data_IF_873405358955
#
_entry.id   IF_873405358955
#
_cell.length_a   1.000
_cell.length_b   1.000
_cell.length_c   1.000
_cell.angle_alpha   90.00
_cell.angle_beta   90.00
_cell.angle_gamma   90.00
#
_symmetry.space_group_name_H-M   'P 1'
#
loop_
_entity.id
_entity.type
_entity.pdbx_description
1 polymer ?
#
# COMPACT_ATOMS: atom_id res chain seq x y z
N UNK A 1 -15.65 -22.15 11.31
CA UNK A 1 -14.84 -21.53 10.25
C UNK A 1 -13.98 -20.85 11.10
N UNK A 2 -12.57 -21.30 10.21
CA UNK A 2 -11.43 -20.58 11.72
C UNK A 2 -11.19 -18.75 10.79
N UNK A 3 -11.19 -18.21 11.66
CA UNK A 3 -11.24 -16.84 12.11
C UNK A 3 -9.50 -16.27 11.09
N UNK A 4 -9.38 -15.42 10.44
CA UNK A 4 -8.15 -14.98 9.47
C UNK A 4 -7.53 -14.20 10.24
N UNK A 5 -8.07 -13.41 10.83
CA UNK A 5 -7.50 -12.06 11.86
C UNK A 5 -8.37 -11.83 12.84
N UNK A 6 -7.79 -11.24 13.94
CA UNK A 6 -8.33 -11.15 15.31
C UNK A 6 -10.01 -10.14 15.05
N UNK A 7 -9.97 -9.04 13.71
CA UNK A 7 -10.93 -8.13 13.49
C UNK A 7 -11.60 -8.63 12.37
N UNK A 8 -11.64 -10.28 12.03
CA UNK A 8 -12.80 -10.65 11.06
C UNK A 8 -13.49 -10.71 11.79
N UNK A 9 -14.97 -10.21 11.19
CA UNK A 9 -16.31 -10.50 11.53
C UNK A 9 -16.60 -11.61 11.46
N UNK A 10 -17.27 -12.44 12.81
CA UNK A 10 -17.69 -14.16 12.87
C UNK A 10 -19.07 -13.64 11.86
N UNK A 11 -18.91 -13.83 10.57
CA UNK A 11 -19.61 -14.16 9.71
C UNK A 11 -19.41 -13.94 8.12
N UNK A 12 -19.99 -14.39 7.23
CA UNK A 12 -19.96 -14.50 6.04
C UNK A 12 -20.05 -13.07 4.77
N UNK A 13 -19.80 -12.64 4.22
CA UNK A 13 -20.20 -12.04 2.45
C UNK A 13 -19.50 -11.06 2.45
N UNK A 14 -19.77 -9.82 1.98
CA UNK A 14 -18.68 -8.74 1.22
C UNK A 14 -18.19 -7.75 2.16
N UNK A 15 -19.08 -7.53 3.17
CA UNK A 15 -18.98 -6.44 4.34
C UNK A 15 -17.69 -7.02 5.10
N UNK A 16 -17.47 -8.26 5.14
CA UNK A 16 -16.77 -8.87 6.22
C UNK A 16 -15.34 -8.85 5.34
N UNK A 17 -15.50 -9.51 4.04
CA UNK A 17 -14.57 -9.65 3.09
C UNK A 17 -13.91 -8.10 2.61
N UNK A 18 -14.20 -7.03 2.62
CA UNK A 18 -13.95 -5.64 2.50
C UNK A 18 -13.11 -5.31 3.61
N UNK A 19 -13.47 -5.35 5.13
CA UNK A 19 -13.03 -5.04 5.99
C UNK A 19 -11.98 -5.89 6.58
N UNK A 20 -11.61 -7.16 6.02
CA UNK A 20 -11.00 -8.24 6.05
C UNK A 20 -9.62 -7.59 4.72
N UNK A 21 -9.66 -8.05 4.10
CA UNK A 21 -8.80 -7.45 2.55
C UNK A 21 -8.62 -5.52 2.85
N UNK A 22 -9.17 -4.82 3.63
CA UNK A 22 -8.67 -3.53 3.98
C UNK A 22 -7.89 -3.74 4.89
N UNK A 23 -7.81 -4.42 5.34
CA UNK A 23 -7.00 -5.03 6.67
C UNK A 23 -6.97 -3.27 7.84
N UNK A 24 -7.81 -2.82 8.18
CA UNK A 24 -7.78 -1.76 8.63
C UNK A 24 -6.65 -1.28 9.70
N UNK A 25 -6.62 -1.98 10.85
CA UNK A 25 -5.18 -1.66 11.88
C UNK A 25 -4.11 -2.09 11.25
N UNK A 26 -3.69 -2.88 10.21
CA UNK A 26 -2.49 -3.01 9.51
C UNK A 26 -2.04 -2.02 8.70
N UNK A 27 -3.34 -1.74 7.63
CA UNK A 27 -3.38 -0.47 7.00
C UNK A 27 -2.56 1.23 8.00
N UNK A 28 -3.49 1.23 8.85
CA UNK A 28 -3.34 2.12 9.51
C UNK A 28 -2.14 2.18 10.06
N UNK A 29 -1.51 1.03 10.79
CA UNK A 29 0.24 1.01 11.15
C UNK A 29 1.09 1.38 10.25
N UNK A 30 0.64 1.13 8.83
CA UNK A 30 1.52 1.33 7.73
C UNK A 30 1.00 2.63 7.05
N UNK A 31 0.41 3.07 7.07
CA UNK A 31 0.16 4.47 6.98
C UNK A 31 0.79 5.64 8.09
N UNK A 32 1.13 4.82 9.20
CA UNK A 32 1.74 6.28 10.05
C UNK A 32 3.36 6.30 10.40
N UNK A 33 3.50 5.50 9.30
CA UNK A 33 5.18 5.34 8.80
C UNK A 33 5.82 6.36 8.18
N UNK A 34 4.16 7.43 7.34
CA UNK A 34 4.71 8.42 6.21
C UNK A 34 4.40 10.08 7.13
N UNK A 35 3.72 10.24 7.92
CA UNK A 35 3.71 11.33 9.42
C UNK A 35 5.08 11.28 9.70
N UNK A 36 5.60 10.14 10.19
CA UNK A 36 6.67 10.25 11.14
C UNK A 36 7.99 10.91 10.06
N UNK A 37 7.93 9.66 8.76
CA UNK A 37 9.05 10.60 7.89
C UNK A 37 8.95 11.74 7.36
N UNK A 38 7.52 12.52 7.10
CA UNK A 38 7.52 13.58 6.63
C UNK A 38 7.99 14.76 7.90
N UNK A 39 7.88 14.15 9.14
CA UNK A 39 8.13 15.47 10.22
C UNK A 39 9.84 15.27 10.17
N UNK A 40 10.45 14.16 9.38
CA UNK A 40 11.76 14.57 9.69
C UNK A 40 12.25 15.42 9.05
N UNK A 41 11.59 16.12 7.92
CA UNK A 41 11.78 16.81 6.65
C UNK A 41 12.40 18.23 7.47
N UNK A 42 12.66 19.37 6.58
CA UNK A 42 12.97 20.34 7.03
C UNK A 42 11.72 21.57 7.42
N UNK A 43 11.23 21.49 6.25
CA UNK A 43 9.66 22.10 5.90
C UNK A 43 8.69 20.37 6.04
N UNK A 44 6.98 21.53 6.17
CA UNK A 44 5.94 20.60 6.10
C UNK A 44 5.02 21.27 5.75
N UNK A 45 4.66 20.75 3.99
CA UNK A 45 3.72 21.54 3.24
C UNK A 45 2.27 20.27 3.35
N UNK A 46 1.41 20.60 4.77
CA UNK A 46 0.52 19.31 5.14
C UNK A 46 -0.59 19.10 3.30
N UNK A 47 -0.13 19.78 2.44
CA UNK A 47 -1.23 19.66 1.40
C UNK A 47 -0.91 17.97 0.70
N UNK A 48 0.69 18.51 0.54
CA UNK A 48 1.64 17.40 0.03
C UNK A 48 1.67 16.00 1.39
N UNK A 49 1.87 16.43 2.33
CA UNK A 49 1.54 15.30 3.22
C UNK A 49 0.02 14.46 3.24
N UNK A 50 -1.08 14.95 2.62
CA UNK A 50 -2.29 14.48 2.30
C UNK A 50 -2.58 13.40 1.04
N UNK A 51 -1.24 14.35 -0.02
CA UNK A 51 -1.67 12.97 -1.11
C UNK A 51 -0.90 12.30 -1.07
N UNK A 52 0.47 12.30 -0.33
CA UNK A 52 1.57 11.17 0.23
C UNK A 52 0.65 10.19 0.34
N UNK A 53 -0.06 10.41 2.12
CA UNK A 53 -1.36 9.55 2.48
C UNK A 53 -2.22 8.76 1.64
N UNK A 54 -2.79 9.98 0.78
CA UNK A 54 -3.53 8.93 0.18
C UNK A 54 -2.96 8.08 -0.88
N UNK A 55 -1.90 8.45 -1.80
CA UNK A 55 -1.04 7.92 -2.67
C UNK A 55 -0.70 6.36 -2.21
N UNK A 56 -0.49 6.18 -0.45
CA UNK A 56 0.03 5.02 -0.26
C UNK A 56 -0.82 4.40 0.32
N UNK A 57 -2.02 5.01 0.56
CA UNK A 57 -3.35 4.40 1.08
C UNK A 57 -3.61 3.53 -0.26
N UNK A 58 -4.07 4.15 -1.52
CA UNK A 58 -4.31 3.37 -2.74
C UNK A 58 -3.22 2.31 -2.95
N UNK A 59 -2.20 2.13 -2.96
CA UNK A 59 -0.94 1.43 -3.97
C UNK A 59 -0.88 0.18 -2.88
N UNK A 60 -1.21 0.86 -1.21
CA UNK A 60 -0.89 -0.37 -0.46
C UNK A 60 -1.89 -0.85 0.25
N UNK A 61 -2.99 0.32 0.94
CA UNK A 61 -4.07 -0.33 1.61
C UNK A 61 -5.07 -0.77 1.05
N UNK A 62 -5.16 -0.66 -0.09
CA UNK A 62 -5.73 -1.21 -1.35
C UNK A 62 -5.36 -2.43 -2.64
N UNK A 63 -4.16 -1.77 -3.43
CA UNK A 63 -3.99 -2.34 -4.62
C UNK A 63 -3.00 -3.87 -3.63
N UNK A 64 -1.62 -3.30 -3.00
CA UNK A 64 -0.93 -4.03 -2.24
C UNK A 64 -2.03 -5.70 -1.52
N UNK A 65 -3.21 -5.63 -0.83
CA UNK A 65 -4.12 -6.02 0.14
C UNK A 65 -4.79 -7.01 -1.45
N UNK A 66 -5.27 -6.53 -2.57
CA UNK A 66 -6.21 -6.71 -3.41
C UNK A 66 -5.15 -7.83 -4.86
N UNK A 67 -3.57 -7.37 -4.45
CA UNK A 67 -3.15 -8.18 -4.88
C UNK A 67 -2.70 -9.56 -4.20
N UNK A 68 -2.25 -9.51 -2.67
CA UNK A 68 -1.94 -10.45 -1.97
C UNK A 68 -3.20 -11.55 -2.16
N UNK A 69 -4.15 -10.84 -2.12
CA UNK A 69 -5.75 -11.45 -1.85
C UNK A 69 -5.60 -12.66 -3.13
N UNK A 70 -5.50 -12.00 -4.56
CA UNK A 70 -5.17 -12.27 -5.94
C UNK A 70 -4.45 -13.79 -5.56
N UNK A 71 -3.45 -13.56 -5.05
CA UNK A 71 -2.01 -14.62 -5.00
C UNK A 71 -2.75 -15.72 -3.88
N UNK A 72 -3.26 -16.62 -4.00
CA UNK A 72 -3.83 -17.74 -3.24
C UNK A 72 -4.88 -17.33 -2.13
N UNK A 73 -5.05 -16.43 -1.98
CA UNK A 73 -6.12 -16.38 -1.10
C UNK A 73 -6.11 -16.30 0.24
N UNK A 74 -5.31 -15.96 0.96
CA UNK A 74 -4.69 -15.72 2.50
C UNK A 74 -5.59 -15.51 3.19
N UNK A 75 -6.30 -14.49 2.62
CA UNK A 75 -7.68 -13.96 4.04
C UNK A 75 -8.73 -14.93 3.78
N UNK A 76 -8.95 -15.76 2.72
CA UNK A 76 -10.17 -16.65 2.23
C UNK A 76 -11.18 -15.62 2.02
N UNK A 77 -11.04 -14.75 1.07
CA UNK A 77 -12.40 -13.90 1.06
C UNK A 77 -12.94 -14.67 -0.20
N UNK A 78 -14.39 -14.11 -0.72
CA UNK A 78 -15.33 -14.68 -1.34
C UNK A 78 -15.40 -13.31 -2.87
N UNK A 79 -14.46 -12.60 -2.81
CA UNK A 79 -14.62 -11.37 -3.87
C UNK A 79 -13.52 -11.79 -4.78
N UNK A 80 -14.78 -11.79 -5.90
CA UNK A 80 -14.67 -12.35 -7.72
C UNK A 80 -12.91 -11.70 -7.71
N UNK A 81 -12.43 -12.94 -8.61
CA UNK A 81 -10.95 -11.94 -9.02
C UNK A 81 -10.74 -10.75 -9.91
N UNK A 82 -11.90 -10.86 -10.58
CA UNK A 82 -12.01 -9.86 -11.31
C UNK A 82 -11.67 -7.99 -10.68
N UNK A 83 -13.34 -8.39 -9.53
CA UNK A 83 -13.07 -6.78 -9.01
C UNK A 83 -11.86 -6.89 -7.87
N UNK A 84 -10.89 -7.93 -7.01
CA UNK A 84 -9.65 -7.60 -6.92
C UNK A 84 -8.37 -6.79 -7.88
N UNK A 85 -8.43 -7.56 -9.17
CA UNK A 85 -7.76 -7.54 -10.36
C UNK A 85 -8.09 -5.54 -10.69
N UNK A 86 -9.49 -5.31 -10.59
CA UNK A 86 -9.55 -4.00 -11.31
C UNK A 86 -9.23 -3.12 -9.58
N UNK A 87 -9.42 -3.03 -8.87
CA UNK A 87 -9.32 -2.86 -7.40
C UNK A 87 -7.63 -2.17 -7.45
N UNK A 88 -6.86 -3.24 -7.80
CA UNK A 88 -5.77 -3.53 -7.88
C UNK A 88 -5.00 -2.52 -8.46
N UNK A 89 -5.61 -2.24 -10.07
CA UNK A 89 -5.19 -1.80 -11.27
C UNK A 89 -5.57 -0.59 -10.90
N UNK A 90 -7.05 -0.04 -10.78
CA UNK A 90 -7.17 1.31 -10.35
C UNK A 90 -6.53 2.23 -9.41
N UNK A 91 -6.40 0.94 -7.76
CA UNK A 91 -5.99 2.29 -7.18
C UNK A 91 -4.21 1.72 -7.06
N UNK A 92 -3.54 1.33 -7.99
CA UNK A 92 -1.90 1.31 -8.18
C UNK A 92 -2.12 2.67 -9.35
N UNK A 93 -2.65 2.82 -10.06
CA UNK A 93 -2.32 3.65 -11.09
C UNK A 93 -2.55 5.44 -10.64
N UNK A 94 -4.12 5.06 -9.72
CA UNK A 94 -3.97 6.52 -8.55
C UNK A 94 -3.06 6.95 -8.11
N UNK A 95 -2.48 6.31 -7.19
CA UNK A 95 -1.62 6.29 -6.92
C UNK A 95 0.04 6.86 -7.42
N UNK A 96 0.22 6.23 -8.68
CA UNK A 96 1.19 6.40 -9.71
C UNK A 96 0.86 7.61 -10.09
N UNK A 97 -0.04 8.37 -10.50
CA UNK A 97 -0.91 9.24 -10.58
C UNK A 97 -0.94 10.45 -9.94
N UNK A 98 -1.02 10.29 -8.72
CA UNK A 98 -0.88 11.46 -7.88
C UNK A 98 0.71 11.52 -7.36
N UNK A 99 1.64 11.03 -7.71
CA UNK A 99 2.90 10.83 -7.36
C UNK A 99 3.57 11.48 -8.86
N UNK A 100 3.19 11.56 -10.16
CA UNK A 100 3.40 11.61 -11.59
C UNK A 100 3.16 13.39 -11.39
N UNK A 101 1.77 13.66 -10.88
CA UNK A 101 0.98 14.94 -10.96
C UNK A 101 1.56 15.46 -9.97
N UNK A 102 1.56 15.55 -8.45
CA UNK A 102 1.49 16.18 -7.40
C UNK A 102 2.86 16.03 -7.13
N UNK A 103 3.49 14.56 -6.37
CA UNK A 103 4.65 14.66 -6.57
C UNK A 103 6.03 15.10 -7.29
N UNK A 104 6.37 15.05 -8.12
CA UNK A 104 7.22 15.39 -9.33
C UNK A 104 7.29 16.87 -9.43
N UNK A 105 6.08 17.69 -9.14
CA UNK A 105 5.87 19.25 -9.17
C UNK A 105 7.04 19.94 -7.54
N UNK A 106 6.68 18.89 -6.76
CA UNK A 106 7.10 18.99 -5.38
C UNK A 106 8.92 18.86 -5.17
N UNK A 107 9.26 17.52 -5.59
CA UNK A 107 10.27 17.41 -5.94
C UNK A 107 10.63 16.24 -7.50
N UNK A 108 11.90 16.35 -8.17
CA UNK A 108 11.98 14.99 -8.87
C UNK A 108 12.23 13.90 -8.06
N UNK A 109 12.84 14.13 -6.72
CA UNK A 109 13.49 12.96 -6.09
C UNK A 109 12.39 11.80 -5.70
N UNK A 110 10.80 12.30 -5.97
CA UNK A 110 9.81 11.60 -6.08
C UNK A 110 10.09 10.12 -6.83
N UNK A 111 10.65 10.18 -8.20
CA UNK A 111 10.49 9.41 -9.10
C UNK A 111 11.21 7.63 -8.72
N UNK A 112 12.71 7.49 -8.18
CA UNK A 112 12.93 6.85 -7.49
C UNK A 112 11.86 5.98 -6.56
N UNK A 113 10.93 6.72 -5.61
CA UNK A 113 10.26 6.14 -4.78
C UNK A 113 9.20 5.83 -5.78
N UNK A 114 8.75 6.13 -6.85
CA UNK A 114 7.83 5.55 -7.44
C UNK A 114 7.80 4.42 -8.40
N UNK A 115 9.35 4.24 -9.14
CA UNK A 115 9.84 3.25 -9.37
C UNK A 115 9.99 1.87 -9.00
N UNK A 116 10.40 2.38 -7.93
CA UNK A 116 10.49 1.28 -6.53
C UNK A 116 9.12 0.66 -6.17
N UNK A 117 8.29 0.98 -5.97
CA UNK A 117 6.75 1.66 -5.15
C UNK A 117 6.19 0.75 -6.01
N UNK A 118 6.17 1.25 -7.69
CA UNK A 118 5.18 0.26 -8.64
C UNK A 118 5.99 -1.14 -8.86
N UNK A 119 7.19 -1.15 -8.48
CA UNK A 119 7.99 -2.83 -9.13
C UNK A 119 7.56 -3.24 -7.78
N UNK A 120 7.38 -2.76 -6.23
CA UNK A 120 7.61 -3.78 -4.94
C UNK A 120 6.16 -4.21 -4.63
N UNK A 121 5.45 -3.01 -5.30
CA UNK A 121 4.01 -3.65 -5.12
C UNK A 121 3.14 -4.75 -5.30
N UNK A 122 4.09 -5.20 -6.79
CA UNK A 122 3.81 -6.50 -7.67
C UNK A 122 4.49 -7.61 -6.75
N UNK A 123 5.73 -7.28 -6.81
CA UNK A 123 7.02 -8.24 -6.84
C UNK A 123 6.51 -9.02 -5.37
N UNK A 124 5.97 -8.08 -4.70
CA UNK A 124 5.92 -8.63 -3.15
C UNK A 124 4.68 -9.37 -3.41
N UNK A 125 3.66 -9.16 -3.40
CA UNK A 125 2.46 -9.48 -3.32
C UNK A 125 1.82 -11.07 -4.45
N UNK A 126 2.53 -10.47 -5.41
CA UNK A 126 2.18 -11.46 -6.63
C UNK A 126 2.94 -12.61 -6.42
N UNK A 127 4.60 -12.42 -5.56
CA UNK A 127 5.75 -13.25 -5.60
C UNK A 127 6.05 -13.34 -7.23
N UNK A 128 5.68 -12.34 -8.32
CA UNK A 128 6.41 -12.51 -9.04
C UNK A 128 7.82 -13.35 -9.79
N UNK A 129 8.95 -13.29 -8.70
CA UNK A 129 10.32 -13.38 -8.29
C UNK A 129 10.74 -14.75 -7.37
N UNK A 130 9.38 -15.19 -7.77
CA UNK A 130 9.31 -16.71 -6.97
C UNK A 130 9.39 -16.53 -5.63
N UNK A 131 8.90 -15.84 -4.95
CA UNK A 131 8.85 -15.52 -3.61
C UNK A 131 10.17 -14.25 -2.95
N UNK A 132 10.92 -14.09 -4.04
CA UNK A 132 12.72 -13.55 -3.68
C UNK A 132 12.44 -12.11 -2.81
N UNK A 133 11.34 -11.58 -2.97
CA UNK A 133 10.66 -10.19 -2.24
C UNK A 133 9.77 -10.28 -1.35
N UNK A 134 9.24 -11.39 -1.17
CA UNK A 134 8.43 -11.78 -0.24
C UNK A 134 8.90 -11.94 1.41
N UNK A 135 9.44 -11.48 1.54
CA UNK A 135 10.15 -12.02 3.24
C UNK A 135 10.19 -10.70 4.50
N UNK A 136 10.13 -11.04 5.65
CA UNK A 136 10.61 -10.08 6.72
C UNK A 136 11.64 -9.33 6.71
N UNK A 137 12.73 -9.02 5.60
CA UNK A 137 13.37 -7.94 5.37
C UNK A 137 13.03 -6.68 4.35
N UNK A 138 12.44 -7.77 3.42
CA UNK A 138 11.61 -7.18 2.22
C UNK A 138 10.22 -5.91 3.21
N UNK A 139 9.62 -7.00 3.89
CA UNK A 139 8.12 -6.21 5.18
C UNK A 139 9.00 -5.42 5.19
N UNK A 140 10.25 -5.25 6.31
CA UNK A 140 10.54 -4.09 6.86
C UNK A 140 11.11 -2.67 5.83
N UNK A 141 11.83 -3.22 4.62
CA UNK A 141 12.07 -2.63 3.95
C UNK A 141 10.76 -1.24 3.03
N UNK A 142 10.00 -2.66 2.48
CA UNK A 142 8.65 -1.90 1.83
C UNK A 142 7.50 -1.80 2.00
N UNK A 143 7.10 -1.95 3.34
CA UNK A 143 5.74 -1.45 4.01
C UNK A 143 6.06 -0.59 5.39
N UNK A 144 7.68 -0.81 6.23
CA UNK A 144 7.68 0.09 6.79
C UNK A 144 8.50 0.82 6.57
N UNK A 145 9.92 1.06 5.90
CA UNK A 145 10.72 2.34 5.46
C UNK A 145 10.74 2.75 4.62
N UNK A 146 10.35 2.41 3.55
CA UNK A 146 9.42 2.90 2.44
C UNK A 146 8.57 3.58 2.01
N UNK A 147 7.44 4.01 3.23
CA UNK A 147 6.77 4.88 3.29
C UNK A 147 7.51 6.05 3.83
N UNK A 148 8.22 5.87 4.75
CA UNK A 148 9.08 7.04 5.63
C UNK A 148 9.67 7.55 5.01
N UNK A 149 10.42 7.39 3.90
CA UNK A 149 11.62 7.78 3.26
C UNK A 149 10.83 8.73 1.90
N UNK A 150 9.88 7.93 1.16
CA UNK A 150 9.12 8.68 0.44
C UNK A 150 8.72 10.05 1.13
N UNK A 151 8.00 9.70 1.91
CA UNK A 151 7.90 11.13 2.97
C UNK A 151 8.28 11.89 3.13
N UNK A 152 9.51 11.91 3.55
CA UNK A 152 10.85 12.77 3.72
C UNK A 152 10.96 13.24 2.38
N UNK A 153 11.14 12.51 1.76
CA UNK A 153 11.87 13.24 -0.03
C UNK A 153 10.41 13.91 -0.37
N UNK A 154 9.36 13.72 -0.31
CA UNK A 154 8.27 14.81 -1.04
C UNK A 154 8.31 15.76 -0.13
N UNK A 155 8.76 16.09 1.02
CA UNK A 155 8.54 16.96 2.07
C UNK A 155 10.17 18.03 2.20
N UNK A 156 11.25 17.24 1.53
CA UNK A 156 12.28 18.02 1.68
C UNK A 156 13.24 18.58 0.58
#
# INVERSE_FOLDING_TARGET
>A
MNKVAWYDLRGQGWLRDILVVLHPPYTLWHLSYIPIGAALAPEMDWLALGWTVLAFFLAMGIGAHCLDELNGRPLKTRIPGSVLRWAAVVSVAGAIAIGAGVGIRETVWVIPSMVFGGFIVFAYNLEWFGGRFHSDLWFGIAWGGFPAVTAYIAQA
#
